data_IF_040679570063
#
_entry.id   IF_040679570063
#
_cell.length_a   1.000
_cell.length_b   1.000
_cell.length_c   1.000
_cell.angle_alpha   90.00
_cell.angle_beta   90.00
_cell.angle_gamma   90.00
#
_symmetry.space_group_name_H-M   'P 1'
#
loop_
_entity.id
_entity.type
_entity.pdbx_description
1 polymer ?
#
# COMPACT_ATOMS: atom_id res chain seq x y z
N UNK A 1 5.87 14.96 -1.02
CA UNK A 1 6.81 13.33 -0.83
C UNK A 1 7.33 13.76 -1.89
N UNK A 2 9.16 13.16 -1.48
CA UNK A 2 9.82 12.76 -3.10
C UNK A 2 9.67 11.47 -3.27
N UNK A 3 8.89 11.25 -4.50
CA UNK A 3 9.13 9.98 -5.25
C UNK A 3 10.48 9.81 -6.16
N UNK A 4 11.20 8.50 -6.03
CA UNK A 4 12.38 8.65 -6.37
C UNK A 4 11.86 7.00 -7.16
N UNK A 5 11.96 7.45 -8.90
CA UNK A 5 12.40 6.58 -9.87
C UNK A 5 13.62 6.02 -10.24
N UNK A 6 13.85 4.65 -10.04
CA UNK A 6 14.75 4.26 -10.47
C UNK A 6 14.99 3.16 -11.54
N UNK A 7 14.64 3.43 -12.89
CA UNK A 7 15.72 2.16 -13.89
C UNK A 7 17.07 1.88 -14.01
N UNK A 8 17.12 0.51 -14.15
CA UNK A 8 18.23 -0.11 -14.32
C UNK A 8 18.52 -0.49 -15.54
N UNK A 9 19.13 0.13 -16.40
CA UNK A 9 19.53 -0.43 -17.55
C UNK A 9 19.60 -1.74 -17.99
N UNK A 10 20.45 -3.00 -16.91
CA UNK A 10 20.67 -3.69 -16.54
C UNK A 10 19.19 -4.98 -16.51
N UNK A 11 17.99 -4.87 -15.91
CA UNK A 11 16.94 -5.06 -16.12
C UNK A 11 15.98 -4.72 -16.65
N UNK A 12 15.13 -5.49 -17.31
CA UNK A 12 13.36 -4.93 -17.85
C UNK A 12 12.77 -4.55 -17.43
N UNK A 13 13.00 -4.81 -16.16
CA UNK A 13 12.16 -3.91 -14.71
C UNK A 13 12.39 -3.09 -14.26
N UNK A 14 11.45 -2.33 -14.37
CA UNK A 14 11.85 -0.86 -13.28
C UNK A 14 10.74 -0.94 -12.19
N UNK A 15 11.51 0.10 -11.32
CA UNK A 15 11.38 0.39 -9.61
C UNK A 15 11.04 1.19 -8.97
N UNK A 16 10.08 1.70 -8.61
CA UNK A 16 9.97 3.00 -7.69
C UNK A 16 9.71 2.25 -6.04
N UNK A 17 10.01 4.02 -4.96
CA UNK A 17 9.59 3.70 -3.51
C UNK A 17 9.47 4.95 -3.68
N UNK A 18 8.34 5.35 -2.50
CA UNK A 18 8.30 6.82 -2.17
C UNK A 18 7.44 6.66 -1.11
N UNK A 19 8.05 7.81 -0.24
CA UNK A 19 7.26 8.15 1.17
C UNK A 19 6.77 9.49 1.48
N UNK A 20 5.12 9.64 1.99
CA UNK A 20 4.76 10.92 2.48
C UNK A 20 4.57 11.02 4.05
N UNK A 21 4.62 12.32 4.07
CA UNK A 21 4.00 12.08 5.64
C UNK A 21 2.43 11.32 6.12
N UNK A 22 2.80 10.37 6.87
CA UNK A 22 1.91 10.00 7.62
C UNK A 22 1.37 10.30 9.26
N UNK A 23 1.07 8.85 10.05
CA UNK A 23 0.49 9.78 11.40
C UNK A 23 1.76 9.15 12.03
N UNK A 24 2.01 9.50 12.97
CA UNK A 24 3.50 9.48 13.72
C UNK A 24 2.46 9.36 15.02
N UNK A 25 3.24 7.99 15.72
CA UNK A 25 2.97 7.75 16.75
C UNK A 25 1.77 6.52 17.34
N UNK A 26 2.13 5.43 17.77
CA UNK A 26 1.66 4.43 18.14
C UNK A 26 0.18 5.00 18.84
N UNK A 27 -0.02 6.05 19.48
CA UNK A 27 -1.87 5.66 20.58
C UNK A 27 -2.18 6.81 19.71
N UNK A 28 -1.73 7.67 18.37
CA UNK A 28 -2.83 8.10 17.77
C UNK A 28 -4.07 7.40 17.19
N UNK A 29 -5.25 8.24 17.62
CA UNK A 29 -6.70 7.22 17.14
C UNK A 29 -6.30 6.63 15.66
N UNK A 30 -6.24 7.39 14.63
CA UNK A 30 -5.96 7.10 13.16
C UNK A 30 -4.85 6.03 12.76
N UNK A 31 -3.84 5.94 13.49
CA UNK A 31 -2.62 4.90 13.52
C UNK A 31 -3.65 3.45 13.18
N UNK A 32 -4.44 3.10 13.89
CA UNK A 32 -4.80 1.59 13.48
C UNK A 32 -5.53 1.65 12.93
N UNK A 33 -6.88 2.50 12.10
CA UNK A 33 -7.58 2.99 10.99
C UNK A 33 -6.42 3.03 10.02
N UNK A 34 -5.59 3.30 9.57
CA UNK A 34 -4.43 3.87 8.82
C UNK A 34 -3.54 2.58 8.32
N UNK A 35 -3.43 1.72 9.25
CA UNK A 35 -2.78 0.22 9.04
C UNK A 35 -4.55 -0.46 8.13
N UNK A 36 -5.15 -0.47 8.78
CA UNK A 36 -6.37 -1.24 8.08
C UNK A 36 -6.65 -0.82 6.77
N UNK A 37 -6.62 0.67 6.67
CA UNK A 37 -7.01 1.44 5.58
C UNK A 37 -5.84 0.61 4.07
N UNK A 38 -4.50 1.00 4.45
CA UNK A 38 -3.74 0.48 3.98
C UNK A 38 -3.48 -1.67 3.34
N UNK A 39 -4.03 -2.01 4.30
CA UNK A 39 -4.42 -3.22 3.81
C UNK A 39 -5.45 -3.47 3.13
N UNK A 40 -6.53 -2.90 3.27
CA UNK A 40 -7.73 -3.30 2.54
C UNK A 40 -7.82 -2.75 0.92
N UNK A 41 -6.52 -1.96 0.79
CA UNK A 41 -6.08 -1.53 -0.07
C UNK A 41 -5.01 -2.75 -0.86
N UNK A 42 -3.93 -3.61 -0.20
CA UNK A 42 -3.29 -4.07 -0.59
C UNK A 42 -3.22 -5.87 -0.45
N UNK A 43 -4.77 -5.69 0.16
CA UNK A 43 -5.27 -7.22 0.36
C UNK A 43 -5.49 -8.33 -0.87
N UNK A 44 -5.02 -9.34 -0.97
CA UNK A 44 -4.96 -10.19 -2.10
C UNK A 44 -6.25 -10.69 -2.44
N UNK A 45 -6.31 -10.19 -4.01
CA UNK A 45 -7.52 -9.99 -4.76
C UNK A 45 -8.47 -8.75 -4.48
N UNK A 46 -7.43 -7.33 -3.43
CA UNK A 46 -8.33 -6.61 -3.43
C UNK A 46 -8.32 -5.15 -4.72
N UNK A 47 -8.26 -3.97 -4.92
CA UNK A 47 -8.58 -3.16 -5.41
C UNK A 47 -7.20 -3.05 -5.98
N UNK A 48 -5.81 -2.96 -5.34
CA UNK A 48 -4.60 -2.82 -6.32
C UNK A 48 -4.56 -3.85 -6.69
N UNK A 49 -4.66 -5.11 -6.07
CA UNK A 49 -4.42 -6.36 -6.92
C UNK A 49 -4.97 -6.12 -8.01
N UNK A 50 -6.31 -6.41 -8.46
CA UNK A 50 -7.28 -6.03 -9.57
C UNK A 50 -6.56 -4.73 -10.53
N UNK A 51 -6.14 -3.96 -10.09
CA UNK A 51 -6.05 -2.61 -11.46
C UNK A 51 -4.45 -2.42 -11.15
N UNK A 52 -3.65 -3.14 -10.59
CA UNK A 52 -2.21 -2.83 -10.75
C UNK A 52 -1.70 -4.48 -11.40
N UNK A 53 -2.26 -5.62 -11.28
CA UNK A 53 -1.50 -6.62 -11.06
C UNK A 53 -2.37 -7.20 -12.01
N UNK A 54 -3.58 -7.70 -11.79
CA UNK A 54 -4.50 -8.08 -12.94
C UNK A 54 -4.42 -7.50 -14.20
N UNK A 55 -4.09 -5.59 -15.03
CA UNK A 55 -3.72 -5.43 -15.81
C UNK A 55 -2.54 -5.64 -16.01
N UNK A 56 -1.33 -6.46 -15.48
CA UNK A 56 0.04 -6.48 -15.80
C UNK A 56 0.96 -5.33 -15.36
N UNK A 57 0.33 -4.88 -14.81
CA UNK A 57 1.28 -3.03 -14.62
C UNK A 57 2.52 -2.85 -14.13
N UNK A 58 2.55 -3.83 -12.20
CA UNK A 58 3.32 -4.77 -12.02
C UNK A 58 3.09 -5.61 -11.24
N UNK A 59 4.47 -6.32 -11.14
CA UNK A 59 4.18 -7.44 -10.17
C UNK A 59 3.68 -7.61 -8.79
N UNK A 60 4.82 -6.54 -8.36
CA UNK A 60 4.75 -6.19 -6.36
C UNK A 60 4.72 -5.12 -6.51
N UNK A 61 3.65 -4.43 -5.43
CA UNK A 61 3.39 -3.81 -4.87
C UNK A 61 2.97 -3.75 -3.78
N UNK A 62 3.36 -2.90 -2.81
CA UNK A 62 3.13 -2.48 -0.86
C UNK A 62 2.71 -1.27 -0.49
N UNK A 63 1.90 -1.18 0.32
CA UNK A 63 1.24 0.13 1.18
C UNK A 63 1.68 -0.26 2.28
N UNK A 64 1.96 0.36 3.35
CA UNK A 64 1.97 0.64 4.52
C UNK A 64 2.43 1.98 5.55
N UNK A 65 1.94 1.82 6.47
CA UNK A 65 2.07 3.05 7.47
C UNK A 65 3.74 2.40 8.29
N UNK A 66 4.68 3.19 8.75
CA UNK A 66 5.10 3.32 9.63
C UNK A 66 4.97 4.48 10.88
N UNK A 67 4.56 3.82 11.89
CA UNK A 67 4.03 5.13 13.26
C UNK A 67 4.81 5.58 13.56
N UNK A 68 6.63 5.25 13.47
CA UNK A 68 7.38 5.57 14.24
C UNK A 68 8.30 6.63 13.92
N UNK A 69 8.29 6.15 12.33
CA UNK A 69 9.26 7.67 11.30
C UNK A 69 7.58 8.58 11.06
N UNK A 70 6.45 8.43 11.25
CA UNK A 70 5.21 8.91 10.93
C UNK A 70 5.23 9.28 9.38
N UNK A 71 5.88 8.22 8.70
CA UNK A 71 5.72 7.84 7.25
C UNK A 71 5.03 6.60 6.53
N UNK A 72 3.99 7.28 5.67
CA UNK A 72 3.33 5.87 4.76
C UNK A 72 4.29 5.70 3.89
N UNK A 73 4.52 4.50 3.45
CA UNK A 73 5.59 4.08 2.44
C UNK A 73 5.09 3.16 1.01
N UNK A 74 5.24 3.85 0.06
CA UNK A 74 4.43 3.02 -1.52
C UNK A 74 5.81 2.07 -2.38
N UNK A 75 5.71 1.25 -2.39
CA UNK A 75 6.18 0.57 -3.78
C UNK A 75 6.02 -0.02 -4.45
N UNK A 76 6.50 -0.27 -5.53
CA UNK A 76 6.49 -1.22 -7.08
C UNK A 76 7.72 -1.10 -7.60
N UNK A 77 7.47 -2.80 -7.78
CA UNK A 77 8.79 -3.96 -7.95
C UNK A 77 8.15 -4.84 -9.62
N UNK A 78 9.36 -4.48 -10.14
CA UNK A 78 8.77 -5.08 -11.41
C UNK A 78 7.43 -4.39 -12.44
N UNK A 79 8.16 -3.47 -12.59
CA UNK A 79 6.84 -2.97 -13.32
C UNK A 79 7.06 -2.79 -15.06
N UNK A 80 6.26 -2.84 -15.93
CA UNK A 80 6.24 -2.59 -17.23
C UNK A 80 6.10 -1.04 -17.53
N UNK A 81 5.05 -0.69 -16.79
CA UNK A 81 4.88 0.66 -16.77
C UNK A 81 4.73 1.52 -15.64
N UNK A 82 5.78 1.86 -15.00
CA UNK A 82 5.76 2.72 -13.60
C UNK A 82 4.97 3.72 -13.29
N UNK A 83 4.58 4.78 -14.69
CA UNK A 83 3.93 5.85 -14.27
C UNK A 83 2.51 5.50 -14.77
N UNK A 84 2.32 4.66 -15.20
CA UNK A 84 0.93 4.26 -15.82
C UNK A 84 0.37 3.42 -14.53
N UNK A 85 0.97 2.54 -13.26
CA UNK A 85 0.93 1.65 -12.08
C UNK A 85 0.97 2.93 -11.23
N UNK A 86 1.77 4.10 -10.98
CA UNK A 86 1.63 5.03 -10.14
C UNK A 86 0.95 5.76 -10.12
N UNK A 87 0.12 6.07 -11.17
CA UNK A 87 -1.52 6.81 -11.29
C UNK A 87 -2.43 5.96 -11.06
N UNK A 88 -2.61 5.16 -11.34
CA UNK A 88 -3.60 3.89 -11.15
C UNK A 88 -3.97 4.14 -9.56
N UNK A 89 -2.54 3.43 -8.88
CA UNK A 89 -2.79 3.50 -7.45
C UNK A 89 -2.87 4.72 -6.84
N UNK A 90 -2.24 6.17 -6.89
CA UNK A 90 -2.78 6.88 -6.63
C UNK A 90 -4.15 7.09 -7.01
N UNK A 91 -4.80 7.24 -8.18
CA UNK A 91 -6.58 7.26 -8.10
C UNK A 91 -7.42 6.36 -7.33
N UNK A 92 -6.93 5.20 -7.21
CA UNK A 92 -7.66 4.47 -5.98
C UNK A 92 -7.47 4.66 -5.24
N UNK A 93 -6.64 5.17 -4.40
CA UNK A 93 -6.32 5.89 -2.96
C UNK A 93 -7.31 6.90 -2.80
N UNK A 94 -7.17 7.75 -3.81
CA UNK A 94 -7.61 8.78 -3.92
C UNK A 94 -9.72 8.80 -3.68
N UNK A 95 -10.21 7.69 -4.78
CA UNK A 95 -11.65 6.99 -4.74
C UNK A 95 -11.92 6.72 -3.44
N UNK A 96 -11.10 5.65 -2.84
CA UNK A 96 -11.35 5.55 -1.17
C UNK A 96 -11.69 6.27 -0.38
N UNK A 97 -10.53 7.48 -0.50
CA UNK A 97 -10.41 8.77 0.44
C UNK A 97 -11.34 9.30 0.50
N UNK A 98 -11.94 9.67 -0.79
CA UNK A 98 -13.08 10.61 -1.24
C UNK A 98 -14.65 9.90 -0.94
N UNK A 99 -14.53 8.67 -0.66
CA UNK A 99 -15.58 7.87 -0.69
C UNK A 99 -16.52 7.27 -1.76
N UNK A 100 -16.11 7.60 -2.87
CA UNK A 100 -16.23 7.32 -4.11
C UNK A 100 -16.29 5.66 -4.13
N UNK A 101 -15.69 4.80 -3.85
CA UNK A 101 -15.80 3.23 -3.47
C UNK A 101 -15.87 2.80 -2.35
N UNK A 102 -17.12 2.21 -2.13
CA UNK A 102 -17.87 1.86 -0.38
C UNK A 102 -16.94 0.42 -0.41
N UNK A 103 -16.23 0.80 1.15
CA UNK A 103 -15.72 -0.40 2.02
C UNK A 103 -16.69 -0.96 2.39
N UNK A 104 -16.85 -2.54 2.40
CA UNK A 104 -17.36 -3.37 2.83
C UNK A 104 -16.84 -3.66 3.81
N UNK A 105 -17.88 -4.34 5.20
CA UNK A 105 -17.66 -4.68 6.39
C UNK A 105 -16.26 -6.06 6.49
N UNK A 106 -16.53 -6.62 5.24
CA UNK A 106 -15.77 -8.23 4.75
C UNK A 106 -14.40 -7.83 4.33
N UNK A 107 -14.75 -7.00 3.89
CA UNK A 107 -13.10 -6.18 3.72
C UNK A 107 -12.46 -5.62 4.94
N UNK A 108 -13.09 -5.14 5.56
CA UNK A 108 -12.23 -4.37 6.70
C UNK A 108 -12.00 -5.55 7.90
N UNK A 109 -12.96 -6.70 8.04
CA UNK A 109 -12.66 -7.59 8.79
C UNK A 109 -11.96 -8.68 8.43
N UNK A 110 -11.17 -8.56 6.97
CA UNK A 110 -10.01 -9.17 6.78
C UNK A 110 -8.93 -8.64 6.51
N UNK A 111 -8.61 -7.27 6.32
CA UNK A 111 -7.84 -6.64 6.73
C UNK A 111 -7.41 -6.53 8.24
N UNK A 112 -8.42 -6.14 9.28
CA UNK A 112 -8.13 -6.88 10.65
C UNK A 112 -7.49 -7.88 11.19
N UNK A 113 -7.89 -8.77 10.46
CA UNK A 113 -7.28 -10.48 10.61
C UNK A 113 -5.94 -10.26 10.00
N UNK A 114 -5.52 -10.11 9.20
CA UNK A 114 -4.21 -9.75 8.22
C UNK A 114 -3.35 -8.96 9.19
N UNK A 115 -3.96 -7.49 9.93
CA UNK A 115 -2.79 -6.64 10.85
C UNK A 115 -2.91 -7.37 11.75
N UNK A 116 -3.56 -7.68 12.24
CA UNK A 116 -3.40 -8.34 13.70
C UNK A 116 -2.61 -9.36 13.20
N UNK A 117 -2.66 -10.47 12.57
CA UNK A 117 -1.93 -11.34 12.17
C UNK A 117 -0.06 -11.03 12.11
N UNK A 118 -0.44 -10.33 11.20
CA UNK A 118 1.27 -9.17 11.18
C UNK A 118 1.70 -9.00 12.38
N UNK A 119 0.96 -8.24 13.32
CA UNK A 119 1.75 -7.71 14.50
C UNK A 119 2.69 -8.78 15.23
N UNK A 120 1.02 -10.32 15.09
CA UNK A 120 1.37 -11.38 16.39
C UNK A 120 3.24 -12.08 15.90
N UNK A 121 2.94 -12.32 14.49
CA UNK A 121 4.10 -12.97 13.77
C UNK A 121 5.27 -11.97 13.93
N UNK A 122 5.42 -10.35 14.02
CA UNK A 122 6.71 -9.58 14.60
C UNK A 122 6.78 -9.90 15.64
N UNK A 123 6.13 -9.82 16.72
CA UNK A 123 6.68 -9.87 18.35
C UNK A 123 6.93 -11.12 18.76
N UNK A 124 6.78 -12.23 17.82
CA UNK A 124 7.08 -13.84 18.21
C UNK A 124 8.64 -13.58 17.33
N UNK A 125 9.13 -13.00 16.62
CA UNK A 125 10.40 -12.80 16.08
C UNK A 125 11.87 -12.38 16.94
N UNK A 126 11.25 -12.28 18.46
CA UNK A 126 11.70 -11.54 19.31
C UNK A 126 11.86 -12.92 20.35
#
# INVERSE_FOLDING_TARGET
GEARMLIMSSIESSFLSCACRGIQGFNHPDTAPLLVACEVLTAIEGPMWNEIRGLGLAYTFSLHGDSEEGLVYFSLSRSNSLATAYKVAGALVRAYAEGEVEVTWEMVENAVASVVSSVVSREQTV
#
